data_IF_168902107941
#
_entry.id   IF_168902107941
#
_cell.length_a   1.000
_cell.length_b   1.000
_cell.length_c   1.000
_cell.angle_alpha   90.00
_cell.angle_beta   90.00
_cell.angle_gamma   90.00
#
_symmetry.space_group_name_H-M   'P 1'
#
loop_
_entity.id
_entity.type
_entity.pdbx_description
1 polymer ?
#
# COMPACT_ATOMS: atom_id res chain seq x y z
N UNK A 1 -16.49 -8.71 26.36
CA UNK A 1 -16.89 -9.40 25.18
C UNK A 1 -17.74 -8.40 24.68
N UNK A 2 -19.10 -8.32 25.30
CA UNK A 2 -20.10 -7.10 24.88
C UNK A 2 -20.32 -6.10 24.39
N UNK A 3 -19.41 -5.13 25.13
CA UNK A 3 -19.07 -3.71 24.50
C UNK A 3 -18.22 -3.44 23.27
N UNK A 4 -16.83 -4.50 22.89
CA UNK A 4 -16.77 -4.46 21.54
C UNK A 4 -17.13 -4.44 20.04
N UNK A 5 -18.53 -6.00 20.74
CA UNK A 5 -19.61 -6.08 19.37
C UNK A 5 -20.21 -5.09 19.42
N UNK A 6 -20.84 -4.67 20.50
CA UNK A 6 -21.67 -3.03 20.55
C UNK A 6 -20.81 -2.29 19.93
N UNK A 7 -20.12 -1.81 19.96
CA UNK A 7 -18.89 -0.60 19.33
C UNK A 7 -18.84 -0.91 17.52
N UNK A 8 -17.94 -2.18 17.01
CA UNK A 8 -18.67 -2.78 15.26
C UNK A 8 -19.68 -2.54 14.98
N UNK A 9 -20.51 -2.91 16.08
CA UNK A 9 -22.49 -2.77 15.25
C UNK A 9 -22.69 -1.41 14.91
N UNK A 10 -22.02 -0.39 15.87
CA UNK A 10 -22.48 0.93 15.89
C UNK A 10 -21.75 1.20 14.29
N UNK A 11 -20.21 1.09 14.26
CA UNK A 11 -19.42 1.13 13.46
C UNK A 11 -20.28 0.57 11.93
N UNK A 12 -20.20 -0.31 11.70
CA UNK A 12 -21.08 -1.23 11.02
C UNK A 12 -22.61 -0.07 10.28
N UNK A 13 -23.31 0.19 11.53
CA UNK A 13 -24.00 0.71 11.28
C UNK A 13 -24.35 2.16 10.46
N UNK A 14 -22.98 3.18 11.07
CA UNK A 14 -22.71 4.28 10.98
C UNK A 14 -22.32 4.04 9.40
N UNK A 15 -21.20 3.12 8.78
CA UNK A 15 -21.04 2.68 7.49
C UNK A 15 -22.30 2.60 6.75
N UNK A 16 -23.28 1.85 7.32
CA UNK A 16 -24.12 1.18 6.38
C UNK A 16 -25.76 2.15 6.16
N UNK A 17 -25.65 2.71 6.95
CA UNK A 17 -27.02 4.20 6.82
C UNK A 17 -26.57 5.11 6.60
N UNK A 18 -25.31 5.81 7.06
CA UNK A 18 -24.88 7.47 6.36
C UNK A 18 -23.16 7.51 5.82
N UNK A 19 -22.77 6.98 5.31
CA UNK A 19 -21.59 6.81 4.16
C UNK A 19 -21.27 8.47 4.15
N UNK A 20 -22.17 9.47 4.44
CA UNK A 20 -21.55 11.09 4.43
C UNK A 20 -21.48 11.55 5.54
N UNK A 21 -21.52 10.69 6.88
CA UNK A 21 -21.33 11.29 8.01
C UNK A 21 -19.75 11.73 8.15
N UNK A 22 -19.10 12.70 9.31
CA UNK A 22 -18.26 13.17 9.38
C UNK A 22 -17.43 12.30 10.58
N UNK A 23 -18.33 11.20 10.78
CA UNK A 23 -17.78 10.18 12.41
C UNK A 23 -16.87 8.66 10.96
N UNK A 24 -17.28 8.99 9.84
CA UNK A 24 -16.55 8.15 8.81
C UNK A 24 -15.17 7.77 8.70
N UNK A 25 -13.88 9.01 9.35
CA UNK A 25 -12.80 8.87 9.33
C UNK A 25 -12.68 8.04 10.60
N UNK A 26 -13.42 8.53 11.60
CA UNK A 26 -13.06 7.87 12.92
C UNK A 26 -13.47 6.24 13.50
N UNK A 27 -14.87 5.97 12.29
CA UNK A 27 -14.97 4.85 12.07
C UNK A 27 -14.03 3.66 12.06
N UNK A 28 -13.35 4.24 10.99
CA UNK A 28 -12.47 3.39 9.94
C UNK A 28 -11.16 3.62 10.70
N UNK A 29 -10.60 4.27 11.74
CA UNK A 29 -9.99 4.50 12.54
C UNK A 29 -9.76 3.46 13.46
N UNK A 30 -11.22 3.06 14.03
CA UNK A 30 -11.24 2.71 15.12
C UNK A 30 -11.30 0.85 14.26
N UNK A 31 -11.72 0.77 13.03
CA UNK A 31 -11.93 -0.98 13.11
C UNK A 31 -10.27 -0.93 12.53
N UNK A 32 -9.39 -0.03 11.88
CA UNK A 32 -8.13 -0.51 11.44
C UNK A 32 -7.42 -0.77 12.91
N UNK A 33 -7.56 -0.25 13.76
CA UNK A 33 -6.55 -0.59 14.99
C UNK A 33 -7.32 -2.06 15.48
N UNK A 34 -8.55 -2.10 15.39
CA UNK A 34 -9.38 -3.58 16.44
C UNK A 34 -9.33 -4.74 15.02
N UNK A 35 -8.60 -4.36 13.84
CA UNK A 35 -8.50 -5.59 12.96
C UNK A 35 -9.39 -7.26 13.57
N UNK A 36 -8.49 -7.73 14.52
CA UNK A 36 -8.07 -8.61 15.42
C UNK A 36 -9.15 -9.34 16.06
N UNK A 37 -10.16 -8.51 16.29
CA UNK A 37 -11.31 -8.27 17.26
C UNK A 37 -12.56 -8.91 16.55
N UNK A 38 -12.35 -8.17 15.31
CA UNK A 38 -13.91 -8.50 13.94
C UNK A 38 -13.86 -10.19 14.01
N UNK A 39 -15.10 -10.58 14.77
CA UNK A 39 -15.79 -11.87 14.39
C UNK A 39 -15.74 -12.37 13.39
N UNK A 40 -15.29 -13.75 12.98
CA UNK A 40 -15.66 -14.66 11.83
C UNK A 40 -17.06 -14.45 11.11
N UNK A 41 -18.12 -14.29 11.90
CA UNK A 41 -19.65 -14.41 11.37
C UNK A 41 -19.75 -12.86 10.92
N UNK A 42 -19.38 -12.03 11.25
CA UNK A 42 -19.58 -10.85 11.11
C UNK A 42 -18.65 -9.90 10.40
N UNK A 43 -17.36 -10.62 9.52
CA UNK A 43 -16.45 -9.92 8.91
C UNK A 43 -16.72 -10.19 7.45
N UNK A 44 -17.35 -11.27 6.88
CA UNK A 44 -17.78 -10.96 5.47
C UNK A 44 -18.76 -9.95 4.77
N UNK A 45 -19.60 -9.27 6.14
CA UNK A 45 -20.82 -8.38 5.91
C UNK A 45 -20.13 -7.09 6.01
N UNK A 46 -18.68 -6.79 6.77
CA UNK A 46 -17.87 -5.68 7.00
C UNK A 46 -17.01 -5.51 5.64
N UNK A 47 -16.45 -6.26 5.14
CA UNK A 47 -15.04 -6.82 3.92
C UNK A 47 -16.58 -5.71 2.77
N UNK A 48 -17.48 -6.86 2.55
CA UNK A 48 -18.71 -6.04 1.82
C UNK A 48 -18.63 -4.75 2.03
N UNK A 49 -19.32 -4.31 3.13
CA UNK A 49 -19.64 -3.11 2.95
C UNK A 49 -18.36 -1.86 3.06
N UNK A 50 -17.41 -1.90 3.32
CA UNK A 50 -15.79 -1.59 2.88
C UNK A 50 -15.26 -1.53 1.78
N UNK A 51 -15.74 -2.65 0.95
CA UNK A 51 -15.41 -2.55 -0.31
C UNK A 51 -16.71 -1.99 -1.30
N UNK A 52 -17.94 -1.85 -1.12
CA UNK A 52 -18.72 -0.94 -1.44
C UNK A 52 -18.72 0.45 -0.69
N UNK A 53 -17.96 0.63 0.09
CA UNK A 53 -17.51 2.06 0.11
C UNK A 53 -16.15 2.62 -0.37
N UNK A 54 -15.02 1.82 -0.75
CA UNK A 54 -14.41 2.30 -1.96
C UNK A 54 -14.62 2.22 -3.00
N UNK A 55 -15.44 1.31 -3.35
CA UNK A 55 -16.40 1.20 -4.94
C UNK A 55 -17.05 2.85 -4.87
N UNK A 56 -18.03 2.95 -4.09
CA UNK A 56 -18.88 4.25 -4.46
C UNK A 56 -18.31 5.44 -4.17
N UNK A 57 -16.63 5.79 -3.20
CA UNK A 57 -16.64 6.67 -2.31
C UNK A 57 -15.15 6.95 -2.91
N UNK A 58 -13.77 6.15 -3.37
CA UNK A 58 -12.80 5.66 -3.33
C UNK A 58 -12.28 7.78 -3.79
N UNK A 59 -12.81 8.32 -4.72
CA UNK A 59 -12.11 9.41 -4.77
C UNK A 59 -12.57 10.91 -3.67
N UNK A 60 -13.77 10.59 -2.65
CA UNK A 60 -14.13 11.43 -1.91
C UNK A 60 -13.37 11.33 -0.33
N UNK A 61 -12.62 9.68 -0.54
CA UNK A 61 -12.39 10.04 0.77
C UNK A 61 -10.94 10.27 1.08
N UNK A 62 -10.09 10.61 2.25
CA UNK A 62 -8.75 10.71 2.49
C UNK A 62 -7.95 9.77 2.24
N UNK A 63 -6.36 10.10 1.87
CA UNK A 63 -5.64 8.86 1.47
C UNK A 63 -5.58 7.94 2.61
N UNK A 64 -5.51 8.88 3.69
CA UNK A 64 -5.46 7.73 5.45
C UNK A 64 -6.79 7.36 5.21
N UNK A 65 -7.72 6.99 4.82
CA UNK A 65 -8.95 6.43 5.16
C UNK A 65 -9.36 5.67 4.16
N UNK A 66 -8.62 5.55 2.82
CA UNK A 66 -8.12 4.63 1.98
C UNK A 66 -7.35 3.33 2.38
N UNK A 67 -6.07 4.14 2.88
CA UNK A 67 -5.48 3.22 3.72
C UNK A 67 -5.72 2.27 4.79
N UNK A 68 -6.96 2.97 5.66
CA UNK A 68 -7.46 2.44 6.75
C UNK A 68 -8.66 1.20 6.56
N UNK A 69 -9.14 1.60 5.33
CA UNK A 69 -10.13 0.79 4.65
C UNK A 69 -9.46 -0.23 4.16
N UNK A 70 -8.32 -0.75 3.44
CA UNK A 70 -7.83 -1.43 2.66
C UNK A 70 -6.99 -2.19 3.95
N UNK A 71 -6.24 -1.74 4.77
CA UNK A 71 -5.71 -2.73 5.53
C UNK A 71 -6.89 -3.34 6.73
N UNK A 72 -8.08 -3.09 6.86
CA UNK A 72 -8.88 -2.88 7.66
C UNK A 72 -8.91 -4.74 7.24
N UNK A 73 -9.65 -4.73 5.70
CA UNK A 73 -9.77 -5.73 4.92
C UNK A 73 -8.85 -6.90 4.48
N UNK A 74 -7.66 -6.33 4.15
CA UNK A 74 -6.49 -7.51 4.21
C UNK A 74 -5.75 -8.07 5.28
N UNK A 75 -5.91 -7.07 6.11
CA UNK A 75 -5.11 -7.70 7.38
C UNK A 75 -6.41 -8.93 8.11
N UNK A 76 -7.69 -8.18 8.00
CA UNK A 76 -8.69 -9.11 8.76
C UNK A 76 -9.03 -10.69 7.81
N UNK A 77 -8.96 -10.06 6.52
CA UNK A 77 -8.68 -11.75 5.77
C UNK A 77 -7.32 -12.19 5.80
N UNK A 78 -6.31 -12.20 6.34
CA UNK A 78 -5.13 -12.39 6.65
C UNK A 78 -4.97 -13.31 7.97
N UNK A 79 -5.68 -12.51 9.04
CA UNK A 79 -6.01 -13.21 10.14
C UNK A 79 -6.56 -14.31 10.39
N UNK A 80 -7.55 -14.17 9.55
CA UNK A 80 -8.67 -15.51 9.45
C UNK A 80 -8.13 -16.40 8.21
N UNK A 81 -7.18 -16.37 7.35
CA UNK A 81 -6.17 -16.95 6.46
C UNK A 81 -7.09 -17.64 5.16
N UNK A 82 -8.15 -16.23 4.50
CA UNK A 82 -8.90 -16.46 3.63
C UNK A 82 -8.00 -15.17 2.24
N UNK A 83 -7.06 -15.19 2.59
CA UNK A 83 -6.02 -13.80 1.50
C UNK A 83 -6.10 -14.63 0.02
N UNK A 84 -5.66 -16.09 -0.19
CA UNK A 84 -6.31 -16.47 -1.61
C UNK A 84 -7.37 -16.71 -2.21
N UNK A 85 -8.54 -15.38 -1.82
CA UNK A 85 -9.65 -15.27 -2.00
C UNK A 85 -10.34 -13.58 -2.41
N UNK A 86 -8.86 -13.62 -2.97
CA UNK A 86 -9.02 -11.52 -3.08
C UNK A 86 -7.91 -11.65 -4.44
N UNK A 87 -8.74 -11.17 -5.36
CA UNK A 87 -7.86 -11.11 -6.96
C UNK A 87 -9.31 -9.72 -7.02
N UNK A 88 -9.60 -8.91 -6.46
CA UNK A 88 -9.97 -7.68 -6.78
C UNK A 88 -8.95 -5.97 -7.44
N UNK A 89 -9.17 -6.30 -8.48
CA UNK A 89 -8.03 -5.29 -9.15
C UNK A 89 -8.18 -4.11 -8.71
N UNK A 90 -9.22 -3.30 -8.01
CA UNK A 90 -9.57 -2.17 -7.57
C UNK A 90 -9.16 -1.89 -6.69
N UNK A 91 -8.62 -2.91 -5.45
CA UNK A 91 -7.80 -2.36 -4.90
C UNK A 91 -6.61 -2.03 -5.31
N UNK A 92 -6.34 -2.84 -5.74
CA UNK A 92 -4.77 -2.47 -6.33
C UNK A 92 -5.12 -1.28 -7.25
N UNK A 93 -5.98 -0.87 -7.94
CA UNK A 93 -5.98 0.76 -8.53
C UNK A 93 -6.02 1.80 -7.40
N UNK A 94 -6.95 1.77 -6.58
CA UNK A 94 -7.69 2.70 -5.24
C UNK A 94 -5.75 2.48 -4.03
N UNK A 95 -5.05 1.54 -3.77
CA UNK A 95 -3.67 1.82 -3.34
C UNK A 95 -2.79 2.26 -4.26
N UNK A 96 -2.91 2.25 -5.64
CA UNK A 96 -1.86 2.66 -6.52
C UNK A 96 -2.16 4.15 -6.73
N UNK A 97 -3.85 4.54 -6.77
CA UNK A 97 -3.98 6.01 -6.97
C UNK A 97 -3.37 6.74 -5.22
N UNK A 98 -3.72 6.22 -4.55
CA UNK A 98 -3.71 6.71 -3.07
C UNK A 98 -1.94 7.39 -2.79
N UNK A 99 -0.83 6.18 -3.33
CA UNK A 99 0.61 6.51 -3.47
C UNK A 99 0.53 8.02 -3.77
N UNK A 100 0.00 8.36 -4.94
CA UNK A 100 -0.17 9.07 -5.42
C UNK A 100 -0.26 10.67 -4.90
N UNK A 101 -1.87 10.59 -4.38
CA UNK A 101 -2.22 11.32 -2.80
C UNK A 101 -1.85 11.92 -1.63
N UNK A 102 -1.12 10.60 -1.47
CA UNK A 102 0.37 10.82 -0.03
C UNK A 102 1.12 11.68 -1.12
N UNK A 103 1.54 11.62 -1.98
CA UNK A 103 2.51 12.82 -2.48
C UNK A 103 2.44 14.18 -2.49
N UNK A 104 0.94 14.62 -2.39
CA UNK A 104 0.73 15.81 -2.55
C UNK A 104 0.00 16.39 -1.19
N UNK A 105 -0.40 15.55 -0.30
CA UNK A 105 -0.90 15.30 0.87
C UNK A 105 -0.25 14.41 1.70
N UNK A 106 0.67 15.41 2.78
CA UNK A 106 1.79 14.46 3.58
C UNK A 106 1.90 14.65 5.17
N UNK A 107 0.69 15.78 4.83
CA UNK A 107 0.28 15.90 6.84
C UNK A 107 0.26 14.79 7.68
N UNK A 108 -0.75 13.48 6.79
CA UNK A 108 -1.06 12.11 8.04
C UNK A 108 -0.29 11.12 8.33
N UNK A 109 1.16 11.78 7.64
CA UNK A 109 2.04 10.82 8.07
C UNK A 109 3.62 11.21 8.14
N UNK A 110 3.96 12.70 8.55
CA UNK A 110 4.86 13.17 8.97
C UNK A 110 4.67 12.98 10.39
N UNK A 111 5.96 12.81 11.11
CA UNK A 111 6.46 13.42 12.18
C UNK A 111 6.16 11.42 13.23
N UNK A 112 6.34 11.74 14.42
CA UNK A 112 6.01 11.32 15.51
C UNK A 112 5.27 10.57 15.49
N UNK A 113 4.12 11.04 15.80
CA UNK A 113 2.77 11.29 16.04
C UNK A 113 2.20 10.28 14.80
N UNK A 114 2.41 10.24 13.92
CA UNK A 114 2.12 9.08 12.69
C UNK A 114 2.33 8.07 12.12
N UNK A 115 3.22 7.40 13.22
CA UNK A 115 4.21 6.49 13.01
C UNK A 115 2.56 5.19 12.98
N UNK A 116 1.75 5.44 13.36
CA UNK A 116 1.08 4.02 13.32
C UNK A 116 -0.08 4.03 12.24
N UNK A 117 0.05 5.13 11.45
CA UNK A 117 -0.83 5.61 9.87
C UNK A 117 0.52 4.86 9.25
N UNK A 118 1.91 5.65 9.02
CA UNK A 118 2.53 4.43 8.37
C UNK A 118 2.76 3.07 8.39
N UNK A 119 2.84 2.83 9.56
CA UNK A 119 2.49 1.44 10.03
C UNK A 119 1.10 0.59 9.39
N UNK A 120 0.26 1.42 8.81
CA UNK A 120 -0.64 0.87 8.77
C UNK A 120 -0.66 0.55 6.72
N UNK A 121 0.15 1.81 6.14
CA UNK A 121 0.40 2.09 5.14
C UNK A 121 1.82 0.93 4.34
N UNK A 122 2.81 0.89 5.04
CA UNK A 122 3.67 -0.25 5.04
C UNK A 122 2.84 -1.56 5.24
N UNK A 123 2.22 -1.89 6.36
CA UNK A 123 1.34 -3.12 6.33
C UNK A 123 0.39 -3.41 5.59
N UNK A 124 -0.21 -2.45 5.27
CA UNK A 124 -1.47 -3.03 3.95
C UNK A 124 -0.11 -3.60 2.64
N UNK A 125 0.67 -2.40 2.35
CA UNK A 125 1.53 -2.81 1.03
C UNK A 125 1.93 -3.96 1.06
N UNK A 126 2.99 -4.34 2.33
CA UNK A 126 2.95 -5.71 2.59
C UNK A 126 2.29 -7.39 2.40
N UNK A 127 0.52 -6.96 3.03
CA UNK A 127 -0.05 -8.24 2.72
C UNK A 127 -0.11 -7.93 0.87
N UNK A 128 -0.53 -6.81 0.38
CA UNK A 128 -1.27 -7.26 -0.79
C UNK A 128 -0.14 -7.69 -2.01
N UNK A 129 1.37 -6.85 -1.81
CA UNK A 129 2.35 -7.30 -2.55
C UNK A 129 3.01 -8.41 -2.21
N UNK A 130 3.51 -8.91 -1.13
CA UNK A 130 4.05 -10.19 -0.39
C UNK A 130 3.23 -11.09 0.19
N UNK A 131 2.31 -10.88 0.55
CA UNK A 131 1.58 -11.93 1.30
C UNK A 131 0.78 -12.80 0.39
N UNK A 132 0.43 -12.21 -0.20
CA UNK A 132 -0.30 -13.02 -1.53
C UNK A 132 0.87 -13.76 -2.46
N UNK A 133 -0.06 -15.16 -2.80
CA UNK A 133 0.97 -16.18 -3.64
C UNK A 133 1.28 -16.21 -4.89
N UNK A 134 0.55 -15.26 -5.53
CA UNK A 134 0.74 -14.93 -6.77
C UNK A 134 0.15 -13.45 -7.59
N UNK A 135 0.77 -12.88 -7.17
CA UNK A 135 0.84 -11.35 -7.71
C UNK A 135 1.58 -11.60 -9.20
N UNK A 136 0.64 -11.01 -10.52
CA UNK A 136 1.52 -10.42 -11.92
C UNK A 136 2.80 -9.73 -11.05
N UNK A 137 4.30 -9.60 -12.34
CA UNK A 137 5.19 -8.98 -12.59
C UNK A 137 5.21 -7.75 -12.46
N UNK A 138 4.14 -7.41 -13.44
CA UNK A 138 3.67 -5.71 -13.62
C UNK A 138 3.24 -5.43 -12.70
N UNK A 139 2.19 -5.94 -11.92
CA UNK A 139 2.07 -5.21 -10.96
C UNK A 139 2.35 -4.84 -9.97
N UNK A 140 3.54 -5.78 -9.59
CA UNK A 140 5.01 -5.78 -8.70
C UNK A 140 5.71 -4.40 -9.02
N UNK A 141 6.11 -4.37 -9.95
CA UNK A 141 6.79 -3.21 -10.71
C UNK A 141 6.28 -2.06 -11.27
N UNK A 142 4.81 -1.85 -11.24
CA UNK A 142 4.32 -1.03 -11.17
C UNK A 142 3.87 0.23 -9.87
N UNK A 143 3.92 -0.88 -8.82
CA UNK A 143 3.85 -0.80 -7.75
C UNK A 143 5.33 -0.02 -6.58
N UNK A 144 6.38 -0.95 -6.82
CA UNK A 144 7.66 -0.62 -6.84
C UNK A 144 8.16 0.89 -7.85
N UNK A 145 7.98 0.90 -8.95
CA UNK A 145 7.90 2.08 -9.78
C UNK A 145 7.73 3.33 -9.10
N UNK A 146 6.63 3.32 -8.94
CA UNK A 146 5.78 4.10 -7.76
C UNK A 146 6.27 4.48 -6.77
N UNK A 147 6.43 3.58 -5.72
CA UNK A 147 7.19 3.37 -4.56
C UNK A 147 8.23 4.30 -4.51
N UNK A 148 9.34 4.28 -5.40
CA UNK A 148 10.26 5.27 -5.43
C UNK A 148 10.31 6.18 -5.84
N UNK A 149 9.60 5.98 -6.88
CA UNK A 149 9.49 7.70 -7.09
C UNK A 149 9.15 8.72 -5.83
N UNK A 150 7.92 8.17 -5.47
CA UNK A 150 7.67 8.85 -4.00
C UNK A 150 8.69 8.63 -2.88
N UNK A 151 9.36 8.32 -2.83
CA UNK A 151 11.11 8.37 -1.60
C UNK A 151 11.44 9.27 -2.24
N UNK A 152 11.36 9.46 -3.53
CA UNK A 152 12.53 10.53 -4.08
C UNK A 152 11.77 12.03 -3.48
N UNK A 153 10.64 11.89 -3.29
CA UNK A 153 9.84 13.43 -2.80
C UNK A 153 9.17 13.48 -2.01
N UNK A 154 9.45 12.65 -0.85
CA UNK A 154 8.61 12.21 0.35
C UNK A 154 9.45 12.34 1.09
N UNK A 155 8.77 12.77 2.90
CA UNK A 155 10.22 13.07 3.76
C UNK A 155 10.51 12.01 4.09
N UNK A 156 11.65 12.01 4.71
CA UNK A 156 12.54 10.89 5.04
C UNK A 156 12.19 9.35 5.73
N UNK A 157 10.77 9.98 6.61
CA UNK A 157 10.68 9.00 7.92
C UNK A 157 9.66 7.69 7.06
N UNK A 158 8.88 8.54 5.97
CA UNK A 158 8.24 7.96 5.18
C UNK A 158 8.76 7.05 4.06
N UNK A 159 9.94 7.98 3.71
CA UNK A 159 10.71 6.67 2.98
C UNK A 159 11.58 6.02 3.12
N UNK A 160 12.08 5.90 4.54
CA UNK A 160 12.61 4.86 5.77
C UNK A 160 11.65 3.71 5.58
N UNK A 161 10.64 3.66 6.27
CA UNK A 161 9.45 2.75 6.08
C UNK A 161 9.26 2.02 5.19
N UNK A 162 9.46 2.18 3.70
CA UNK A 162 9.79 1.95 2.14
C UNK A 162 10.42 0.66 2.00
N UNK A 163 11.78 1.09 2.33
CA UNK A 163 13.11 0.24 2.36
C UNK A 163 12.50 -1.26 3.10
N UNK A 164 12.19 -1.20 4.05
CA UNK A 164 11.70 -2.38 4.32
C UNK A 164 11.28 -3.20 4.02
N UNK A 165 9.99 -2.84 3.44
CA UNK A 165 9.58 -3.26 2.77
C UNK A 165 9.92 -3.70 1.68
N UNK A 166 10.40 -2.60 0.60
CA UNK A 166 10.77 -2.85 -0.92
C UNK A 166 12.47 -3.77 -0.84
N UNK A 167 12.82 -4.00 0.46
CA UNK A 167 14.15 -5.05 0.53
C UNK A 167 12.80 -6.63 0.54
N UNK A 168 12.17 -6.49 0.91
CA UNK A 168 11.70 -7.73 0.65
C UNK A 168 10.92 -8.34 -0.72
N UNK A 169 10.50 -7.28 -0.92
CA UNK A 169 10.12 -7.33 -2.48
C UNK A 169 10.85 -8.28 -3.55
N UNK A 170 12.37 -7.20 -3.82
CA UNK A 170 13.92 -6.96 -4.26
C UNK A 170 14.15 -8.44 -4.15
N UNK A 171 14.37 -8.88 -2.48
CA UNK A 171 14.58 -10.75 -2.47
C UNK A 171 13.15 -11.44 -2.89
N UNK A 172 11.97 -11.36 -3.00
CA UNK A 172 11.11 -12.20 -3.36
C UNK A 172 11.13 -12.65 -5.03
N UNK A 173 11.27 -10.91 -5.67
CA UNK A 173 10.81 -10.96 -6.87
C UNK A 173 12.02 -10.84 -8.14
N UNK A 174 12.86 -11.12 -7.20
CA UNK A 174 14.87 -10.56 -7.61
C UNK A 174 14.42 -10.71 -9.48
N UNK A 175 14.01 -11.69 -9.55
CA UNK A 175 14.48 -12.20 -11.14
C UNK A 175 13.24 -10.85 -12.04
N UNK A 176 12.61 -10.43 -11.95
CA UNK A 176 11.68 -9.56 -12.17
C UNK A 176 12.89 -8.39 -12.30
N UNK A 177 13.34 -7.85 -11.37
CA UNK A 177 13.93 -6.53 -10.61
C UNK A 177 15.68 -6.25 -11.24
N UNK A 178 16.12 -7.56 -11.77
CA UNK A 178 17.61 -7.35 -12.31
C UNK A 178 17.65 -6.83 -13.62
N UNK A 179 16.68 -7.68 -14.27
CA UNK A 179 16.64 -7.03 -15.85
C UNK A 179 16.27 -5.20 -15.51
N UNK A 180 15.35 -4.90 -14.92
CA UNK A 180 15.25 -3.51 -15.04
C UNK A 180 16.26 -2.69 -14.50
N UNK A 181 17.29 -3.19 -13.65
CA UNK A 181 18.19 -2.46 -13.24
C UNK A 181 19.64 -2.38 -14.09
N UNK A 182 19.07 -3.42 -15.68
CA UNK A 182 20.83 -3.63 -16.27
C UNK A 182 20.28 -2.77 -17.76
N UNK A 183 18.74 -2.66 -17.86
CA UNK A 183 18.05 -1.85 -18.76
C UNK A 183 18.91 -0.63 -19.10
N UNK A 184 19.87 -0.07 -19.73
CA UNK A 184 20.23 1.09 -19.75
C UNK A 184 19.51 1.51 -20.88
N UNK A 185 18.84 0.97 -21.87
CA UNK A 185 18.15 1.25 -22.72
C UNK A 185 16.26 1.04 -22.71
N UNK A 186 15.93 1.41 -21.67
CA UNK A 186 14.61 0.75 -21.56
C UNK A 186 13.70 0.97 -22.75
N UNK A 187 13.00 -0.02 -23.92
CA UNK A 187 12.62 0.54 -24.73
C UNK A 187 11.07 0.93 -24.17
N UNK A 188 10.28 0.64 -23.01
CA UNK A 188 8.82 1.62 -22.24
C UNK A 188 9.06 2.36 -21.77
N UNK A 189 8.10 3.07 -21.83
CA UNK A 189 8.01 4.26 -21.23
C UNK A 189 6.63 4.12 -19.96
N UNK A 190 7.23 4.52 -19.04
CA UNK A 190 6.36 4.34 -17.96
C UNK A 190 5.37 5.64 -17.75
N UNK A 191 4.36 5.37 -17.62
CA UNK A 191 3.58 6.41 -17.60
C UNK A 191 2.81 6.76 -16.06
N UNK A 192 3.62 8.15 -15.41
CA UNK A 192 3.07 8.45 -14.32
C UNK A 192 1.35 8.88 -13.56
N UNK A 193 0.63 9.15 -14.63
CA UNK A 193 -0.54 9.57 -15.11
C UNK A 193 -1.46 8.39 -15.07
N UNK A 194 -1.53 7.41 -15.44
CA UNK A 194 -1.47 5.89 -15.37
C UNK A 194 -2.17 5.61 -13.97
N UNK A 195 -3.55 5.40 -13.72
CA UNK A 195 -3.93 5.10 -12.29
C UNK A 195 -4.07 3.46 -12.24
N UNK A 196 -3.98 2.55 -13.15
CA UNK A 196 -3.93 1.66 -13.27
C UNK A 196 -2.36 0.48 -13.12
N UNK A 197 -2.44 0.19 -12.31
CA UNK A 197 -0.91 -0.53 -12.16
C UNK A 197 -0.40 -1.44 -13.26
N UNK A 198 -1.33 -2.81 -13.79
CA UNK A 198 -0.96 -3.23 -14.95
C UNK A 198 -0.45 -2.54 -16.70
N UNK A 199 -1.31 -1.21 -16.61
CA UNK A 199 -1.40 -0.75 -17.86
C UNK A 199 -0.01 0.75 -17.32
N UNK A 200 0.21 0.69 -16.47
CA UNK A 200 1.58 2.00 -16.04
C UNK A 200 2.62 1.68 -16.78
N UNK A 201 3.32 0.49 -17.40
CA UNK A 201 4.77 0.19 -18.49
C UNK A 201 5.77 0.23 -17.63
N UNK A 202 6.01 0.17 -16.27
CA UNK A 202 6.65 0.11 -15.49
C UNK A 202 7.68 -1.38 -15.50
N UNK A 203 7.21 -2.69 -15.99
CA UNK A 203 8.22 -3.50 -16.05
C UNK A 203 9.03 -3.58 -17.52
N UNK A 204 8.74 -2.43 -18.53
CA UNK A 204 9.12 -1.85 -19.68
C UNK A 204 10.49 -1.24 -19.50
N UNK A 205 10.75 -0.56 -18.34
CA UNK A 205 11.49 0.83 -17.99
C UNK A 205 12.79 0.15 -17.08
N UNK A 206 13.26 1.48 -16.53
CA UNK A 206 14.77 1.22 -15.85
C UNK A 206 14.52 1.79 -14.21
N UNK A 207 14.93 1.32 -13.25
CA UNK A 207 14.91 1.86 -12.18
C UNK A 207 15.69 2.93 -11.95
N UNK A 208 16.07 3.83 -12.62
CA UNK A 208 16.87 5.34 -12.69
C UNK A 208 16.67 5.90 -11.31
N UNK A 209 15.49 5.94 -10.23
CA UNK A 209 15.25 6.09 -9.24
C UNK A 209 16.27 5.62 -7.98
N UNK A 210 16.66 4.50 -7.86
CA UNK A 210 17.71 3.63 -7.41
C UNK A 210 19.19 5.04 -7.56
N UNK A 211 19.43 4.91 -9.04
CA UNK A 211 20.27 6.11 -9.16
C UNK A 211 19.91 7.47 -7.93
N UNK A 212 18.89 8.17 -8.10
CA UNK A 212 19.31 9.56 -7.34
C UNK A 212 18.88 9.30 -6.10
N UNK A 213 18.35 7.73 -5.55
CA UNK A 213 18.35 7.60 -4.21
C UNK A 213 19.72 7.65 -3.38
N UNK A 214 20.51 7.28 -3.94
CA UNK A 214 22.14 7.14 -3.76
C UNK A 214 22.68 8.96 -3.14
N UNK A 215 22.17 9.93 -3.73
CA UNK A 215 22.08 11.21 -3.60
C UNK A 215 21.13 11.81 -2.18
N UNK A 216 20.33 10.97 -2.34
CA UNK A 216 19.06 11.32 -0.70
C UNK A 216 19.72 11.58 0.67
N UNK A 217 19.00 12.68 1.00
CA UNK A 217 19.70 13.12 2.44
C UNK A 217 20.08 12.67 3.36
N UNK A 218 19.14 11.44 3.60
CA UNK A 218 19.26 10.67 4.86
C UNK A 218 20.13 9.65 4.26
N UNK A 219 21.81 9.21 4.60
CA UNK A 219 22.73 8.35 5.29
C UNK A 219 22.13 6.95 4.90
N UNK A 220 20.75 6.52 5.47
CA UNK A 220 20.49 5.46 5.87
C UNK A 220 19.62 4.66 4.34
N UNK A 221 19.30 5.83 4.05
CA UNK A 221 18.83 5.60 2.35
C UNK A 221 19.80 5.42 1.60
N UNK A 222 20.48 5.81 1.43
CA UNK A 222 21.90 5.59 0.71
C UNK A 222 22.58 3.97 0.74
N UNK A 223 23.03 3.58 2.20
CA UNK A 223 23.30 2.64 2.46
C UNK A 223 21.94 1.43 1.84
N UNK A 224 20.85 1.42 2.44
CA UNK A 224 20.12 0.96 1.59
C UNK A 224 20.26 0.82 -0.20
N UNK A 225 19.77 1.79 -0.87
CA UNK A 225 20.31 1.54 -2.22
C UNK A 225 21.40 1.04 -2.60
N UNK A 226 22.58 1.26 -1.74
CA UNK A 226 24.14 0.08 -1.98
C UNK A 226 23.95 -1.11 -2.36
N UNK A 227 23.26 -1.23 -0.96
CA UNK A 227 22.68 -3.18 -0.64
C UNK A 227 21.38 -3.71 -1.57
N UNK A 228 20.64 -3.01 -2.18
CA UNK A 228 19.93 -3.16 -2.80
C UNK A 228 20.42 -3.66 -3.96
N UNK A 229 21.53 -2.33 -4.71
CA UNK A 229 21.69 -2.66 -6.05
C UNK A 229 23.18 -4.18 -5.94
N UNK A 230 23.32 -3.78 -5.14
CA UNK A 230 24.49 -5.82 -4.76
C UNK A 230 23.28 -6.63 -4.86
N UNK A 231 22.08 -6.57 -3.86
CA UNK A 231 21.78 -7.64 -4.18
C UNK A 231 21.20 -7.98 -5.60
N UNK A 232 21.02 -6.95 -6.75
CA UNK A 232 20.32 -6.95 -7.75
C UNK A 232 21.36 -7.35 -8.89
N UNK A 233 23.05 -7.51 -8.43
CA UNK A 233 23.71 -7.55 -9.75
C UNK A 233 24.50 -8.67 -9.18
N UNK A 234 24.25 -9.26 -8.00
CA UNK A 234 25.00 -10.73 -7.82
C UNK A 234 24.74 -11.76 -8.61
N UNK A 235 25.25 -12.04 -9.59
CA UNK A 235 25.32 -13.79 -10.03
C UNK A 235 25.72 -15.00 -9.53
#
# INVERSE_FOLDING_TARGET
MLVLDTIFRTYFRVLKENQESPLVPLVLEGMSIHTHKINYDFMLDIIKLLQQLLENKADKLQPIDTIRVCYTIFNTLKLQNFLVTIDNVQFYESMYKVLDQILLFQDDFIGEQHIDNRQKLVGVLKIMLLDIKQLPPVRIASFVKRILIMMLNCDSSIALDFCAILTWIFKRYRDTFIGLIEQENGFGIYNPSVQQPDHSGAINSCLWELTLLQLHHSPQIRKWVDSIKILLTKH
#
